data_IF_229276323452
#
_entry.id   IF_229276323452
#
_cell.length_a   1.000
_cell.length_b   1.000
_cell.length_c   1.000
_cell.angle_alpha   90.00
_cell.angle_beta   90.00
_cell.angle_gamma   90.00
#
_symmetry.space_group_name_H-M   'P 1'
#
loop_
_entity.id
_entity.type
_entity.pdbx_description
1 polymer ?
#
# COMPACT_ATOMS: atom_id res chain seq x y z
N UNK A 1 -17.74 -21.85 -0.18
CA UNK A 1 -18.06 -20.28 0.77
C UNK A 1 -17.18 -19.98 0.40
N UNK A 2 -17.40 -18.54 -0.13
CA UNK A 2 -16.25 -17.47 -0.23
C UNK A 2 -15.78 -16.58 1.15
N UNK A 3 -15.18 -15.89 1.77
CA UNK A 3 -14.78 -14.85 2.71
C UNK A 3 -13.81 -14.32 3.04
N UNK A 4 -13.43 -12.90 1.57
CA UNK A 4 -12.20 -12.61 1.43
C UNK A 4 -12.26 -11.08 1.47
N UNK A 5 -11.30 -11.10 2.28
CA UNK A 5 -11.64 -9.14 2.66
C UNK A 5 -9.86 -8.79 1.93
N UNK A 6 -9.96 -7.47 1.93
CA UNK A 6 -8.22 -6.99 0.90
C UNK A 6 -8.58 -5.54 1.32
N UNK A 7 -7.87 -5.29 2.35
CA UNK A 7 -7.89 -3.31 2.83
C UNK A 7 -6.72 -3.08 2.87
N UNK A 8 -7.05 -1.42 2.22
CA UNK A 8 -5.72 -0.82 2.78
C UNK A 8 -6.11 -0.06 3.34
N UNK A 9 -5.25 0.90 4.45
CA UNK A 9 -5.61 1.62 5.30
C UNK A 9 -4.37 2.33 6.19
N UNK A 10 -4.56 2.93 7.21
CA UNK A 10 -3.46 3.91 8.12
C UNK A 10 -3.61 3.13 9.40
N UNK A 11 -2.62 2.88 9.58
CA UNK A 11 -2.66 2.33 11.63
C UNK A 11 -3.17 3.66 12.68
N UNK A 12 -3.95 2.94 13.04
CA UNK A 12 -4.50 4.29 14.45
C UNK A 12 -3.58 4.58 15.63
N UNK A 13 -3.19 3.79 15.63
CA UNK A 13 -2.32 3.56 16.83
C UNK A 13 -0.87 2.73 16.56
N UNK A 14 0.05 2.67 17.07
CA UNK A 14 1.41 1.74 17.69
C UNK A 14 0.37 -0.02 17.91
N UNK A 15 0.61 -1.39 16.88
CA UNK A 15 0.39 -2.24 17.12
C UNK A 15 0.65 -3.19 18.48
N UNK A 16 0.48 -3.67 19.10
CA UNK A 16 0.82 -4.41 19.87
C UNK A 16 0.80 -5.95 20.26
N UNK A 17 2.23 -6.36 20.44
CA UNK A 17 2.17 -7.85 20.56
C UNK A 17 1.60 -8.35 21.82
N UNK A 18 1.08 -9.13 21.89
CA UNK A 18 -0.03 -10.36 22.99
C UNK A 18 0.61 -11.30 22.65
N UNK A 19 0.53 -12.50 24.23
CA UNK A 19 0.79 -13.26 23.83
C UNK A 19 -0.69 -14.25 24.41
N UNK A 20 -0.93 -15.72 23.91
CA UNK A 20 -2.54 -16.15 24.66
C UNK A 20 -1.96 -17.02 25.78
N UNK A 21 -2.87 -17.46 26.73
CA UNK A 21 -2.29 -18.89 27.20
C UNK A 21 -1.22 -20.08 27.02
N UNK A 22 -1.36 -20.31 25.81
CA UNK A 22 -0.61 -21.02 25.58
C UNK A 22 0.56 -20.75 24.02
N UNK A 23 1.26 -19.06 24.40
CA UNK A 23 1.86 -18.94 24.14
C UNK A 23 2.03 -18.47 22.62
N UNK A 24 0.94 -18.35 21.78
CA UNK A 24 0.51 -18.31 20.35
C UNK A 24 0.54 -16.70 20.76
N UNK A 25 1.58 -16.01 19.90
CA UNK A 25 2.17 -14.32 19.22
C UNK A 25 0.28 -13.91 18.63
N UNK A 26 -0.01 -13.17 19.27
CA UNK A 26 -1.22 -12.45 19.07
C UNK A 26 -0.98 -10.84 18.87
N UNK A 27 -1.49 -9.68 17.57
CA UNK A 27 -1.70 -8.58 17.78
C UNK A 27 -3.10 -8.23 17.31
N UNK A 28 -3.79 -7.36 17.81
CA UNK A 28 -5.20 -6.48 17.09
C UNK A 28 -4.43 -4.83 17.02
N UNK A 29 -5.17 -4.29 16.14
CA UNK A 29 -4.52 -3.41 15.41
C UNK A 29 -5.85 -2.44 14.73
N UNK A 30 -6.18 -1.17 14.71
CA UNK A 30 -7.24 -0.56 13.70
C UNK A 30 -6.81 -0.04 12.72
N UNK A 31 -7.42 -0.05 11.63
CA UNK A 31 -6.87 0.86 10.46
C UNK A 31 -8.21 1.76 10.38
N UNK A 32 -7.62 3.03 9.54
CA UNK A 32 -8.65 4.05 9.12
C UNK A 32 -8.35 3.77 7.67
N UNK A 33 -9.91 3.66 7.01
CA UNK A 33 -9.75 3.13 5.73
C UNK A 33 -10.59 4.27 5.10
N UNK A 34 -9.81 5.08 4.42
CA UNK A 34 -10.90 6.50 3.80
C UNK A 34 -11.86 6.11 2.91
N UNK A 35 -13.04 6.21 2.49
CA UNK A 35 -13.88 6.13 1.95
C UNK A 35 -13.99 7.17 0.38
N UNK A 36 -13.79 5.81 -0.92
CA UNK A 36 -13.32 6.43 -2.51
C UNK A 36 -14.51 7.46 -2.67
N UNK A 37 -15.53 7.80 -2.32
CA UNK A 37 -16.24 8.58 -2.83
C UNK A 37 -16.56 9.33 -1.39
N UNK A 38 -16.79 10.89 -1.57
CA UNK A 38 -16.49 12.32 -0.80
C UNK A 38 -17.41 13.28 -1.70
N UNK A 39 -18.69 13.60 -1.19
CA UNK A 39 -19.57 14.88 -1.93
C UNK A 39 -18.75 15.82 -1.80
N UNK A 40 -18.73 16.91 -2.94
CA UNK A 40 -17.87 17.69 -2.92
C UNK A 40 -18.61 18.91 -1.65
N UNK A 41 -17.87 19.49 -1.00
CA UNK A 41 -18.76 19.88 0.20
C UNK A 41 -18.37 19.41 1.16
N UNK A 42 -18.78 17.86 1.22
CA UNK A 42 -18.36 17.05 2.36
C UNK A 42 -16.70 16.73 3.31
N UNK A 43 -17.12 16.89 4.55
CA UNK A 43 -15.28 15.89 4.73
C UNK A 43 -15.11 14.73 4.66
N UNK A 44 -14.19 14.58 4.00
CA UNK A 44 -13.47 12.88 3.82
C UNK A 44 -13.92 12.38 5.36
N UNK A 45 -14.40 11.20 5.22
CA UNK A 45 -15.07 9.79 5.87
C UNK A 45 -14.48 8.55 5.85
N UNK A 46 -13.56 8.17 6.89
CA UNK A 46 -12.93 6.65 7.24
C UNK A 46 -13.77 6.08 8.79
N UNK A 47 -13.53 4.77 7.07
CA UNK A 47 -14.05 3.62 8.35
C UNK A 47 -12.88 3.37 8.87
N UNK A 48 -13.57 2.73 10.28
CA UNK A 48 -12.33 1.61 11.21
C UNK A 48 -12.40 0.69 11.48
N UNK A 49 -11.72 -0.22 11.07
CA UNK A 49 -11.50 -1.82 11.37
C UNK A 49 -10.81 -2.04 11.90
N UNK A 50 -11.49 -3.10 12.86
CA UNK A 50 -9.72 -3.80 13.49
C UNK A 50 -9.69 -4.94 13.30
N UNK A 51 -8.40 -5.31 13.11
CA UNK A 51 -7.88 -6.33 12.51
C UNK A 51 -7.18 -6.96 13.68
N UNK A 52 -7.11 -8.77 13.29
CA UNK A 52 -6.51 -9.37 14.05
C UNK A 52 -5.42 -10.16 13.35
N UNK A 53 -4.47 -10.16 13.60
CA UNK A 53 -3.28 -11.18 13.40
C UNK A 53 -2.65 -12.03 13.88
N UNK A 54 -2.18 -12.91 13.49
CA UNK A 54 -1.69 -14.27 14.17
C UNK A 54 -0.05 -14.62 14.51
N UNK A 55 0.68 -15.48 15.28
CA UNK A 55 1.32 -15.76 15.28
C UNK A 55 3.09 -15.14 14.55
N UNK A 56 3.52 -15.75 13.66
CA UNK A 56 4.40 -14.72 12.80
C UNK A 56 4.50 -13.21 12.22
N UNK A 57 2.74 -13.31 11.30
CA UNK A 57 2.15 -12.06 10.83
C UNK A 57 1.86 -10.99 11.94
N UNK A 58 1.70 -11.14 13.59
CA UNK A 58 1.52 -10.60 14.44
C UNK A 58 2.94 -10.25 14.87
N UNK A 59 4.39 -10.95 15.07
CA UNK A 59 5.37 -10.16 14.92
C UNK A 59 6.05 -9.48 13.98
N UNK A 60 5.90 -9.69 12.91
CA UNK A 60 5.72 -8.78 11.92
C UNK A 60 5.11 -7.29 11.59
N UNK A 61 4.34 -7.33 11.87
CA UNK A 61 3.49 -6.17 12.51
C UNK A 61 3.75 -5.12 13.23
N UNK A 62 4.27 -5.91 14.55
CA UNK A 62 4.53 -5.03 15.37
C UNK A 62 5.83 -4.85 15.37
N UNK A 63 6.91 -5.37 14.86
CA UNK A 63 8.35 -4.86 14.37
C UNK A 63 8.42 -3.99 13.41
N UNK A 64 7.43 -3.60 12.25
CA UNK A 64 7.97 -3.24 11.36
C UNK A 64 6.71 -2.24 11.03
N UNK A 65 5.85 -2.02 11.14
CA UNK A 65 4.54 -0.80 11.24
C UNK A 65 3.94 -0.17 12.62
N UNK A 66 4.15 1.35 12.69
CA UNK A 66 3.88 2.14 13.57
C UNK A 66 2.73 3.08 13.10
N UNK A 67 2.22 3.52 14.59
CA UNK A 67 1.17 4.53 13.92
C UNK A 67 1.29 5.31 12.71
N UNK A 68 0.08 5.16 11.78
CA UNK A 68 0.16 6.48 10.62
C UNK A 68 1.24 5.40 9.66
N UNK A 69 1.63 4.55 9.42
CA UNK A 69 2.11 3.82 8.37
C UNK A 69 1.01 3.21 7.64
N UNK A 70 0.96 3.01 6.55
CA UNK A 70 0.17 2.44 5.58
C UNK A 70 0.06 1.09 5.51
N UNK A 71 -0.73 0.41 5.52
CA UNK A 71 -1.03 -0.85 5.47
C UNK A 71 -1.77 -1.77 4.42
N UNK A 72 -1.44 -2.72 3.73
CA UNK A 72 -1.94 -3.45 3.20
C UNK A 72 -2.35 -4.87 3.71
N UNK A 73 -3.50 -5.53 3.93
CA UNK A 73 -4.04 -6.78 5.23
C UNK A 73 -5.07 -7.50 3.86
N UNK A 74 -4.59 -8.56 3.82
CA UNK A 74 -5.86 -9.73 2.88
C UNK A 74 -5.77 -10.72 4.24
N UNK A 75 -7.50 -11.25 4.36
CA UNK A 75 -7.86 -11.81 5.16
C UNK A 75 -8.91 -12.07 4.90
N UNK A 76 -9.87 -12.50 6.06
CA UNK A 76 -11.01 -12.97 5.78
C UNK A 76 -11.88 -12.43 7.33
N UNK A 77 -13.11 -12.25 7.29
CA UNK A 77 -14.10 -11.30 8.52
C UNK A 77 -14.34 -12.66 9.49
N UNK A 78 -14.80 -12.00 10.59
CA UNK A 78 -15.04 -13.24 11.46
C UNK A 78 -15.67 -12.24 12.52
N UNK A 79 -16.77 -12.97 13.22
CA UNK A 79 -17.76 -12.45 14.34
C UNK A 79 -17.07 -13.17 15.35
N UNK A 80 -16.91 -12.58 17.12
CA UNK A 80 -17.18 -12.99 17.95
C UNK A 80 -18.66 -12.25 18.80
N UNK A 81 -19.16 -13.27 19.49
CA UNK A 81 -19.85 -12.75 20.39
C UNK A 81 -19.24 -12.66 22.07
N UNK A 82 -19.27 -11.75 22.64
CA UNK A 82 -18.75 -11.20 24.15
C UNK A 82 -19.56 -10.90 24.86
N UNK A 83 -19.53 -11.67 26.26
CA UNK A 83 -20.36 -10.54 27.14
C UNK A 83 -19.54 -9.32 27.65
N UNK A 84 -19.93 -8.13 27.85
CA UNK A 84 -19.94 -7.18 28.33
C UNK A 84 -19.86 -6.80 29.72
N UNK A 85 -19.23 -5.80 30.19
CA UNK A 85 -19.13 -5.90 31.86
C UNK A 85 -20.52 -5.85 32.55
N UNK A 86 -21.55 -5.46 31.93
CA UNK A 86 -22.92 -5.39 32.14
C UNK A 86 -23.67 -6.82 32.45
N UNK A 87 -23.16 -7.62 31.57
CA UNK A 87 -23.55 -9.09 31.45
C UNK A 87 -24.29 -8.92 29.91
N UNK A 88 -24.22 -7.65 29.20
CA UNK A 88 -25.03 -8.13 27.80
C UNK A 88 -24.20 -8.93 26.61
N UNK A 89 -24.65 -9.29 25.74
CA UNK A 89 -24.16 -9.67 24.68
C UNK A 89 -23.94 -9.20 23.57
N UNK A 90 -22.65 -8.78 23.08
CA UNK A 90 -22.24 -8.17 22.28
C UNK A 90 -21.61 -8.87 20.81
N UNK A 91 -21.96 -8.03 19.63
CA UNK A 91 -20.89 -8.87 18.94
C UNK A 91 -20.05 -8.23 18.20
N UNK A 92 -18.64 -8.75 18.08
CA UNK A 92 -17.56 -7.91 17.56
C UNK A 92 -17.50 -8.72 16.14
N UNK A 93 -17.14 -7.39 15.51
CA UNK A 93 -16.67 -7.96 13.83
C UNK A 93 -15.03 -7.63 13.66
N UNK A 94 -14.59 -8.19 13.03
CA UNK A 94 -13.13 -8.48 13.03
C UNK A 94 -12.43 -9.04 12.43
N UNK A 95 -11.59 -8.55 11.11
CA UNK A 95 -10.90 -8.88 10.40
C UNK A 95 -9.38 -9.96 10.67
N UNK A 96 -9.86 -10.86 10.29
CA UNK A 96 -8.53 -11.65 10.61
C UNK A 96 -7.81 -12.00 9.33
N UNK A 97 -6.13 -11.47 9.30
CA UNK A 97 -5.42 -11.20 8.30
C UNK A 97 -4.68 -12.40 8.26
N UNK A 98 -4.55 -12.98 7.33
CA UNK A 98 -3.59 -13.70 6.44
C UNK A 98 -2.29 -13.63 6.35
N UNK A 99 -2.32 -12.61 5.27
CA UNK A 99 -1.26 -11.81 4.77
C UNK A 99 -1.48 -10.41 5.34
N UNK A 100 0.57 -9.62 5.29
CA UNK A 100 0.25 -8.38 5.25
C UNK A 100 1.39 -7.55 4.57
N UNK A 101 0.90 -6.47 3.98
CA UNK A 101 2.17 -6.21 2.68
C UNK A 101 2.50 -4.62 3.09
N UNK A 102 3.46 -4.36 3.09
CA UNK A 102 4.05 -3.10 2.59
C UNK A 102 3.22 -2.50 1.45
N UNK A 103 3.14 -1.13 1.58
CA UNK A 103 2.59 0.04 0.27
C UNK A 103 3.24 0.72 0.06
N UNK A 104 4.31 0.46 0.04
CA UNK A 104 5.65 1.31 -0.56
C UNK A 104 6.12 3.05 0.25
N UNK A 105 4.84 3.39 1.06
CA UNK A 105 5.22 4.63 1.66
C UNK A 105 6.31 4.35 2.45
N UNK A 106 7.33 4.80 2.18
CA UNK A 106 8.68 5.53 3.57
C UNK A 106 7.96 5.94 4.30
N UNK A 107 7.34 5.45 6.00
CA UNK A 107 7.48 6.11 6.42
C UNK A 107 8.58 7.70 7.39
N UNK A 108 7.99 9.18 6.99
CA UNK A 108 8.67 9.68 6.84
C UNK A 108 9.61 10.18 8.27
N UNK A 109 10.86 9.46 8.13
CA UNK A 109 10.86 10.32 9.24
C UNK A 109 11.59 11.78 8.69
N UNK A 110 10.85 12.46 9.53
CA UNK A 110 11.07 14.05 9.67
C UNK A 110 12.31 14.24 10.45
N UNK A 111 13.44 14.85 9.37
CA UNK A 111 14.60 14.99 9.93
C UNK A 111 15.91 14.62 8.99
N UNK A 112 15.99 14.85 7.89
CA UNK A 112 17.35 14.81 7.10
C UNK A 112 16.87 15.55 5.51
N UNK A 113 17.36 16.87 5.87
CA UNK A 113 17.30 17.87 4.60
C UNK A 113 18.61 17.23 4.27
N UNK A 114 18.31 16.45 2.94
CA UNK A 114 19.76 15.66 2.30
C UNK A 114 19.06 16.55 0.62
N UNK A 115 20.00 17.42 0.53
CA UNK A 115 20.14 18.19 -0.43
C UNK A 115 20.83 17.09 -1.43
N UNK A 116 20.56 16.89 -1.87
CA UNK A 116 20.82 16.35 -3.60
C UNK A 116 21.97 17.70 -3.95
N UNK A 117 23.36 17.39 -3.57
CA UNK A 117 24.43 18.32 -3.59
C UNK A 117 24.26 17.77 -5.42
N UNK A 118 23.99 18.35 -6.40
CA UNK A 118 24.70 18.21 -7.71
C UNK A 118 25.89 17.89 -7.77
N UNK A 119 26.36 17.29 -8.41
CA UNK A 119 27.99 17.20 -8.99
C UNK A 119 28.42 18.18 -8.89
N UNK A 120 29.33 19.09 -8.50
CA UNK A 120 30.04 20.33 -8.78
C UNK A 120 30.24 19.69 -10.18
N UNK A 121 30.37 20.73 -11.54
CA UNK A 121 31.05 20.30 -12.95
C UNK A 121 32.70 20.31 -12.57
N UNK A 122 32.73 19.47 -13.32
CA UNK A 122 34.40 19.00 -13.39
C UNK A 122 34.84 20.42 -14.41
N UNK A 123 35.50 20.66 -14.60
CA UNK A 123 36.32 21.34 -15.90
C UNK A 123 37.04 20.76 -16.30
N UNK A 124 36.33 20.25 -17.59
CA UNK A 124 37.46 19.16 -18.53
C UNK A 124 38.78 20.38 -19.02
N UNK A 125 39.50 19.64 -19.59
CA UNK A 125 40.83 20.31 -20.63
C UNK A 125 40.11 20.44 -21.72
N UNK A 126 39.99 21.73 -22.02
CA UNK A 126 39.67 21.78 -23.08
C UNK A 126 40.61 21.23 -24.63
N UNK A 127 39.79 20.49 -25.33
CA UNK A 127 40.21 19.88 -26.37
C UNK A 127 39.52 19.86 -27.90
N UNK A 128 40.12 20.23 -28.71
CA UNK A 128 39.71 20.48 -30.23
C UNK A 128 38.40 20.44 -30.24
N UNK A 129 37.91 21.21 -31.10
CA UNK A 129 36.43 21.02 -32.13
C UNK A 129 37.18 20.18 -33.51
N UNK A 130 36.45 18.61 -33.40
CA UNK A 130 36.24 18.12 -35.03
C UNK A 130 35.20 18.11 -35.27
N UNK A 131 34.86 18.67 -36.91
CA UNK A 131 33.80 18.79 -37.27
C UNK A 131 32.77 17.23 -37.23
N UNK A 132 31.91 18.21 -36.67
CA UNK A 132 30.11 17.34 -36.71
C UNK A 132 29.99 17.10 -38.10
N UNK A 133 29.35 15.99 -38.64
CA UNK A 133 28.87 15.03 -39.16
C UNK A 133 27.63 15.39 -39.61
N UNK A 134 26.74 15.67 -40.20
CA UNK A 134 25.06 16.04 -40.13
C UNK A 134 24.59 14.28 -40.06
N UNK A 135 24.31 13.85 -38.91
CA UNK A 135 23.65 12.63 -39.11
C UNK A 135 21.96 13.05 -39.29
N UNK A 136 21.79 12.31 -41.26
CA UNK A 136 20.47 12.95 -41.10
C UNK A 136 19.41 11.97 -40.87
N UNK A 137 18.36 12.01 -39.61
CA UNK A 137 17.33 11.13 -39.37
C UNK A 137 16.30 10.80 -40.71
N UNK A 138 16.02 9.93 -41.26
CA UNK A 138 15.27 9.70 -42.16
C UNK A 138 14.01 9.54 -41.38
N UNK A 139 13.12 10.67 -42.07
CA UNK A 139 11.26 10.72 -41.18
C UNK A 139 11.09 9.68 -41.91
N UNK A 140 10.33 8.74 -41.31
CA UNK A 140 10.04 7.40 -41.70
C UNK A 140 8.64 7.86 -41.84
N UNK A 141 8.02 7.42 -43.43
CA UNK A 141 6.90 7.89 -44.16
C UNK A 141 5.49 7.19 -43.35
N UNK A 142 4.36 8.17 -43.48
CA UNK A 142 3.06 8.04 -43.04
C UNK A 142 2.35 6.35 -43.75
N UNK A 143 3.32 5.93 -44.41
CA UNK A 143 2.78 4.60 -45.56
C UNK A 143 2.77 3.44 -44.96
N UNK A 144 4.03 3.22 -43.62
CA UNK A 144 3.93 2.09 -43.14
C UNK A 144 3.03 1.56 -41.68
N UNK A 145 2.35 2.49 -41.63
CA UNK A 145 1.13 1.50 -40.61
C UNK A 145 0.38 1.12 -41.60
N UNK A 146 0.15 -0.18 -41.45
CA UNK A 146 -0.95 -1.48 -41.84
C UNK A 146 -2.24 -0.57 -40.94
N UNK A 147 -3.23 -0.56 -42.50
CA UNK A 147 -4.71 -0.43 -41.09
C UNK A 147 -5.08 -2.10 -41.20
N UNK A 148 -5.60 -2.27 -39.97
CA UNK A 148 -5.88 -3.16 -39.62
C UNK A 148 -7.64 -3.39 -39.74
N UNK A 149 -7.79 -4.29 -40.72
CA UNK A 149 -9.64 -4.30 -41.07
C UNK A 149 -9.85 -4.85 -39.72
N UNK A 150 -11.38 -4.11 -39.71
CA UNK A 150 -12.13 -4.23 -38.05
C UNK A 150 -13.23 -5.76 -38.66
N UNK A 151 -12.78 -6.62 -39.63
CA UNK A 151 -13.93 -7.97 -39.65
C UNK A 151 -13.09 -9.05 -39.60
N UNK A 152 -12.50 -9.51 -38.40
CA UNK A 152 -12.01 -10.56 -37.97
C UNK A 152 -12.73 -10.67 -36.86
N UNK A 153 -13.98 -11.62 -36.29
CA UNK A 153 -14.88 -12.14 -36.22
C UNK A 153 -13.44 -12.53 -34.60
N UNK A 154 -13.78 -12.11 -33.81
CA UNK A 154 -13.26 -12.98 -31.87
C UNK A 154 -13.66 -13.62 -31.84
N UNK A 155 -13.01 -14.95 -31.60
CA UNK A 155 -13.96 -16.35 -31.50
C UNK A 155 -13.95 -16.26 -29.97
N UNK A 156 -15.37 -16.05 -29.06
CA UNK A 156 -15.73 -16.07 -27.72
C UNK A 156 -16.86 -16.73 -28.00
#
# INVERSE_FOLDING_TARGET
>A
MLNVVALMGRLVADPELRHTPNGVATCSFRIAVDRSFVRAGEERKADFIDIVVWRQTAEFVCKYFHKGNLIAVDGSIQTRTYEDKTGSKRYAFEVVANNVHFTGEKSGSTGGQGGYSAPAPMQAPAARPAPAEPVSYAAGSADDFAVIDDNEDLPF
#
